data_IF_962146066807
#
_entry.id   IF_962146066807
#
_cell.length_a   1.000
_cell.length_b   1.000
_cell.length_c   1.000
_cell.angle_alpha   90.00
_cell.angle_beta   90.00
_cell.angle_gamma   90.00
#
_symmetry.space_group_name_H-M   'P 1'
#
loop_
_entity.id
_entity.type
_entity.pdbx_description
1 polymer ?
#
# COMPACT_ATOMS: atom_id res chain seq x y z
N UNK A 1 4.09 -21.47 3.23
CA UNK A 1 4.64 -21.52 1.73
C UNK A 1 3.28 -21.43 0.95
N UNK A 2 3.21 -21.19 -0.29
CA UNK A 2 2.52 -21.00 -1.08
C UNK A 2 2.08 -22.05 -1.99
N UNK A 3 1.83 -23.05 -1.40
CA UNK A 3 1.81 -24.36 -2.28
C UNK A 3 1.09 -24.85 -3.33
N UNK A 4 -0.02 -23.95 -3.27
CA UNK A 4 -0.64 -23.95 -4.30
C UNK A 4 -0.53 -23.08 -5.53
N UNK A 5 0.54 -22.11 -5.63
CA UNK A 5 1.11 -21.25 -6.82
C UNK A 5 0.18 -20.16 -6.62
N UNK A 6 -0.71 -19.41 -5.94
CA UNK A 6 -1.88 -18.77 -5.65
C UNK A 6 -0.52 -17.30 -6.88
N UNK A 7 -1.44 -16.44 -7.16
CA UNK A 7 -0.70 -14.92 -7.79
C UNK A 7 -1.64 -13.81 -7.66
N UNK A 8 -3.03 -14.12 -7.55
CA UNK A 8 -4.08 -13.17 -7.30
C UNK A 8 -5.24 -13.70 -6.33
N UNK A 9 -5.25 -12.46 -5.49
CA UNK A 9 -6.05 -12.29 -4.32
C UNK A 9 -7.38 -11.90 -4.41
N UNK A 10 -8.85 -11.34 -4.49
CA UNK A 10 -9.53 -11.03 -4.26
C UNK A 10 -10.85 -10.99 -3.23
N UNK A 11 -11.52 -9.83 -2.53
CA UNK A 11 -12.05 -10.15 -1.40
C UNK A 11 -13.47 -9.49 -1.78
N UNK A 12 -14.72 -9.94 -1.41
CA UNK A 12 -15.58 -9.55 -1.37
C UNK A 12 -16.25 -9.84 -0.10
N UNK A 13 -17.94 -9.47 0.17
CA UNK A 13 -18.60 -8.91 1.94
C UNK A 13 -18.38 -10.42 2.33
N UNK A 14 -17.75 -10.67 3.03
CA UNK A 14 -17.51 -12.51 3.68
C UNK A 14 -16.95 -13.08 3.14
N UNK A 15 -16.31 -12.89 1.38
CA UNK A 15 -15.57 -14.41 1.07
C UNK A 15 -14.75 -13.56 0.29
N UNK A 16 -13.91 -14.79 0.21
CA UNK A 16 -12.81 -14.05 -0.70
C UNK A 16 -12.79 -15.66 -1.69
N UNK A 17 -11.52 -15.17 -2.74
CA UNK A 17 -11.16 -15.48 -4.23
C UNK A 17 -9.55 -15.80 -4.47
N UNK A 18 -8.99 -16.67 -5.06
CA UNK A 18 -7.55 -17.26 -4.47
C UNK A 18 -7.59 -18.25 -6.44
N UNK A 19 -6.57 -17.13 -7.12
CA UNK A 19 -6.06 -17.45 -8.01
C UNK A 19 -5.00 -18.32 -8.53
N UNK A 20 -4.94 -19.89 -8.61
CA UNK A 20 -3.61 -20.19 -9.49
C UNK A 20 -3.21 -19.66 -11.04
N UNK A 21 -2.62 -20.44 -11.52
CA UNK A 21 -1.91 -20.15 -13.14
C UNK A 21 -3.47 -20.77 -13.42
N UNK A 22 -3.74 -21.93 -12.63
CA UNK A 22 -4.84 -22.73 -13.73
C UNK A 22 -6.48 -23.30 -13.19
N UNK A 23 -5.84 -22.49 -12.12
CA UNK A 23 -7.59 -23.01 -11.00
C UNK A 23 -7.80 -21.56 -10.19
N UNK A 24 -9.17 -21.71 -9.95
CA UNK A 24 -9.97 -21.16 -9.00
C UNK A 24 -10.49 -21.53 -7.98
N UNK A 25 -9.92 -20.97 -6.68
CA UNK A 25 -10.87 -21.04 -5.50
C UNK A 25 -11.32 -20.05 -4.90
N UNK A 26 -12.30 -19.79 -3.96
CA UNK A 26 -12.90 -19.65 -2.90
C UNK A 26 -13.26 -20.18 -1.79
N UNK A 27 -13.16 -19.04 -0.38
CA UNK A 27 -13.82 -18.80 1.00
C UNK A 27 -14.44 -18.56 1.12
N UNK A 28 -14.68 -18.30 2.53
CA UNK A 28 -15.99 -17.55 3.13
C UNK A 28 -17.56 -17.92 2.70
N UNK A 29 -18.34 -17.01 2.92
CA UNK A 29 -19.69 -17.08 2.66
C UNK A 29 -20.43 -17.33 1.44
N UNK A 30 -21.48 -18.29 1.02
CA UNK A 30 -22.01 -18.33 -0.32
C UNK A 30 -23.18 -18.79 -0.04
N UNK A 31 -23.75 -17.74 0.53
CA UNK A 31 -25.34 -17.63 1.04
C UNK A 31 -25.92 -17.23 -0.10
N UNK A 32 -25.49 -16.44 -1.14
CA UNK A 32 -25.78 -16.44 -3.22
C UNK A 32 -24.64 -16.81 -3.82
N UNK A 33 -24.18 -17.99 -3.96
CA UNK A 33 -23.30 -18.71 -4.86
C UNK A 33 -22.52 -17.84 -5.25
N UNK A 34 -21.77 -16.88 -4.78
CA UNK A 34 -20.56 -16.26 -4.62
C UNK A 34 -19.11 -17.01 -5.34
N UNK A 35 -19.22 -18.25 -4.59
CA UNK A 35 -18.25 -19.34 -4.71
C UNK A 35 -18.44 -20.52 -5.29
N UNK A 36 -19.72 -21.35 -5.18
CA UNK A 36 -19.59 -22.84 -5.98
C UNK A 36 -20.91 -23.54 -5.89
N UNK A 37 -21.84 -23.99 -6.76
CA UNK A 37 -22.37 -25.18 -5.75
C UNK A 37 -21.94 -26.56 -6.48
N UNK A 38 -22.12 -27.69 -5.58
CA UNK A 38 -21.86 -29.27 -5.77
C UNK A 38 -24.04 -29.29 -5.80
N UNK A 39 -24.45 -28.69 -6.35
CA UNK A 39 -25.78 -29.29 -6.70
C UNK A 39 -25.72 -29.90 -7.50
N UNK A 40 -25.33 -31.67 -7.22
CA UNK A 40 -25.53 -32.61 -8.37
C UNK A 40 -25.84 -33.83 -7.85
N UNK A 41 -26.88 -33.36 -6.35
CA UNK A 41 -27.62 -34.52 -5.38
C UNK A 41 -28.84 -33.76 -4.86
N UNK A 42 -29.74 -34.33 -5.16
CA UNK A 42 -31.48 -33.14 -4.44
C UNK A 42 -31.52 -33.59 -2.80
N UNK A 43 -30.43 -33.39 -2.29
CA UNK A 43 -30.66 -34.06 -0.65
C UNK A 43 -29.69 -33.61 0.11
N UNK A 44 -28.09 -32.86 -0.43
CA UNK A 44 -27.17 -32.12 0.19
C UNK A 44 -27.81 -30.56 0.63
N UNK A 45 -27.78 -30.37 1.71
CA UNK A 45 -28.34 -28.86 2.24
C UNK A 45 -27.07 -28.21 1.61
N UNK A 46 -28.03 -26.86 1.20
CA UNK A 46 -27.10 -25.43 0.98
C UNK A 46 -25.74 -25.39 1.77
N UNK A 47 -24.96 -25.55 1.63
CA UNK A 47 -23.40 -25.01 2.26
C UNK A 47 -23.01 -23.50 2.09
N UNK A 48 -24.00 -22.69 3.09
CA UNK A 48 -23.86 -21.28 3.28
C UNK A 48 -22.55 -20.77 3.64
N UNK A 49 -21.46 -21.56 3.84
CA UNK A 49 -19.87 -20.70 3.72
C UNK A 49 -19.14 -22.03 4.18
N UNK A 50 -18.06 -21.83 3.46
CA UNK A 50 -16.77 -22.33 3.41
C UNK A 50 -15.48 -21.95 4.10
N UNK A 51 -15.05 -22.92 5.12
CA UNK A 51 -14.18 -22.44 5.91
C UNK A 51 -13.12 -22.45 4.82
N UNK A 52 -12.91 -23.46 4.38
CA UNK A 52 -11.63 -24.17 3.53
C UNK A 52 -11.47 -24.08 2.07
N UNK A 53 -10.82 -22.63 1.25
CA UNK A 53 -11.07 -22.75 -0.03
C UNK A 53 -10.85 -23.94 -0.87
N UNK A 54 -12.48 -23.61 -1.67
CA UNK A 54 -13.04 -24.95 -2.56
C UNK A 54 -12.75 -24.43 -3.68
N UNK A 55 -12.83 -25.45 -4.45
CA UNK A 55 -12.54 -25.17 -6.05
C UNK A 55 -13.62 -24.76 -7.06
N UNK A 56 -13.59 -23.38 -7.53
CA UNK A 56 -14.37 -22.90 -8.70
C UNK A 56 -14.65 -24.04 -9.93
N UNK A 57 -15.47 -24.25 -10.39
CA UNK A 57 -15.35 -24.78 -11.78
C UNK A 57 -16.11 -24.10 -12.90
N UNK A 58 -15.47 -23.54 -13.79
CA UNK A 58 -15.59 -22.73 -14.97
C UNK A 58 -15.88 -23.51 -15.91
N UNK A 59 -16.93 -23.07 -17.07
CA UNK A 59 -17.63 -23.57 -17.93
C UNK A 59 -16.95 -23.92 -19.05
N UNK A 60 -15.17 -23.36 -19.03
CA UNK A 60 -13.84 -23.73 -19.99
C UNK A 60 -12.96 -24.66 -19.34
N UNK A 61 -12.07 -25.12 -20.19
CA UNK A 61 -10.67 -26.08 -19.93
C UNK A 61 -9.79 -24.91 -18.74
N UNK A 62 -8.30 -25.62 -19.06
CA UNK A 62 -7.49 -25.19 -18.44
C UNK A 62 -6.90 -23.62 -18.51
N UNK A 63 -6.63 -23.00 -17.49
CA UNK A 63 -7.03 -21.40 -18.31
C UNK A 63 -5.98 -20.22 -17.07
N UNK A 64 -5.48 -18.90 -17.45
CA UNK A 64 -4.87 -18.10 -16.51
C UNK A 64 -5.71 -16.87 -15.86
N UNK A 65 -6.23 -16.98 -14.67
CA UNK A 65 -6.92 -16.25 -13.98
C UNK A 65 -6.38 -14.27 -14.01
N UNK A 66 -6.68 -13.44 -13.97
CA UNK A 66 -6.70 -11.83 -13.13
C UNK A 66 -7.90 -12.29 -12.31
N UNK A 67 -8.20 -11.56 -11.24
CA UNK A 67 -9.69 -11.59 -11.20
C UNK A 67 -9.54 -9.76 -10.15
N UNK A 68 -11.02 -9.22 -10.18
CA UNK A 68 -11.32 -8.26 -9.03
C UNK A 68 -12.60 -8.81 -8.76
N UNK A 69 -12.89 -8.74 -7.35
CA UNK A 69 -13.73 -9.04 -6.63
C UNK A 69 -14.86 -7.87 -7.02
N UNK A 70 -16.23 -8.17 -6.93
CA UNK A 70 -17.34 -6.75 -6.47
C UNK A 70 -17.92 -7.88 -4.67
N UNK A 71 -18.31 -6.45 -4.12
CA UNK A 71 -18.82 -7.18 -2.60
C UNK A 71 -19.62 -7.86 -2.52
N UNK A 72 -20.61 -8.07 -3.82
CA UNK A 72 -21.69 -8.79 -3.65
C UNK A 72 -22.07 -9.80 -4.91
N UNK A 73 -21.04 -9.55 -5.55
CA UNK A 73 -21.45 -10.69 -6.93
C UNK A 73 -20.02 -11.19 -7.15
N UNK A 74 -19.31 -12.14 -7.52
CA UNK A 74 -18.52 -12.46 -8.06
C UNK A 74 -17.71 -12.42 -9.25
N UNK A 75 -17.67 -11.34 -10.32
CA UNK A 75 -17.23 -11.19 -11.63
C UNK A 75 -15.66 -11.77 -11.71
N UNK A 76 -15.70 -12.57 -13.17
CA UNK A 76 -14.47 -13.14 -12.62
C UNK A 76 -13.93 -12.31 -14.18
N UNK A 77 -12.38 -12.27 -14.38
CA UNK A 77 -11.91 -11.96 -15.85
C UNK A 77 -11.18 -12.99 -15.95
N UNK A 78 -10.75 -13.48 -17.23
CA UNK A 78 -10.49 -14.50 -18.11
C UNK A 78 -9.21 -13.90 -19.07
N UNK A 79 -7.94 -14.20 -18.76
CA UNK A 79 -6.81 -13.62 -19.90
C UNK A 79 -6.44 -15.12 -20.25
N UNK A 80 -6.84 -16.13 -21.21
CA UNK A 80 -6.09 -16.73 -22.05
C UNK A 80 -4.74 -16.54 -22.69
N UNK A 81 -3.81 -17.37 -22.44
CA UNK A 81 -2.84 -17.54 -23.76
C UNK A 81 -3.67 -19.64 -23.98
N UNK A 82 -3.56 -19.91 -24.81
CA UNK A 82 -3.85 -19.29 -26.32
C UNK A 82 -4.73 -19.91 -27.06
N UNK A 83 -5.16 -19.36 -27.68
CA UNK A 83 -5.05 -19.12 -29.29
C UNK A 83 -6.47 -17.84 -29.68
N UNK A 84 -5.89 -16.65 -30.25
CA UNK A 84 -6.02 -15.51 -30.68
C UNK A 84 -7.69 -15.23 -30.62
N UNK A 85 -8.30 -15.05 -29.16
CA UNK A 85 -8.88 -13.42 -29.52
C UNK A 85 -9.66 -13.11 -28.48
N UNK A 86 -10.72 -13.18 -27.61
CA UNK A 86 -11.58 -13.26 -26.59
C UNK A 86 -11.17 -12.87 -25.08
N UNK A 87 -11.28 -11.88 -24.60
CA UNK A 87 -10.96 -11.09 -23.05
C UNK A 87 -12.75 -11.38 -22.37
N UNK A 88 -13.07 -12.48 -22.16
CA UNK A 88 -14.10 -13.11 -21.85
C UNK A 88 -14.51 -12.74 -20.38
N UNK A 89 -15.55 -12.29 -20.20
CA UNK A 89 -15.91 -11.89 -18.47
C UNK A 89 -16.93 -12.94 -18.48
N UNK A 90 -16.80 -13.54 -17.06
CA UNK A 90 -17.51 -14.47 -16.89
C UNK A 90 -18.03 -13.66 -15.62
N UNK A 91 -19.83 -13.97 -14.74
CA UNK A 91 -19.92 -13.62 -13.64
C UNK A 91 -21.24 -14.60 -13.50
N UNK A 92 -21.04 -14.63 -11.33
CA UNK A 92 -22.10 -15.21 -10.59
C UNK A 92 -22.52 -14.80 -9.50
N UNK A 93 -23.12 -15.15 -8.99
CA UNK A 93 -23.64 -14.64 -7.61
C UNK A 93 -25.16 -14.26 -7.18
N UNK A 94 -25.35 -13.10 -6.48
CA UNK A 94 -25.73 -12.59 -6.77
C UNK A 94 -26.07 -11.37 -7.85
N UNK A 95 -27.25 -11.50 -8.56
CA UNK A 95 -28.14 -10.55 -9.61
C UNK A 95 -29.15 -9.87 -9.69
N UNK A 96 -29.61 -9.41 -8.85
CA UNK A 96 -30.71 -8.74 -8.43
C UNK A 96 -30.80 -7.40 -9.28
N UNK A 97 -30.11 -6.68 -8.89
CA UNK A 97 -29.44 -5.44 -9.89
C UNK A 97 -28.88 -6.22 -11.56
N UNK A 98 -28.93 -6.79 -11.98
CA UNK A 98 -27.90 -7.17 -13.27
C UNK A 98 -26.58 -7.31 -13.17
N UNK A 99 -26.04 -7.42 -12.16
CA UNK A 99 -24.30 -7.39 -12.03
C UNK A 99 -23.40 -8.78 -12.50
N UNK A 100 -24.32 -9.27 -13.21
CA UNK A 100 -23.86 -10.53 -14.12
C UNK A 100 -23.80 -10.17 -15.65
N UNK A 101 -24.38 -9.18 -15.68
CA UNK A 101 -24.88 -9.01 -17.40
C UNK A 101 -25.34 -9.92 -17.91
N UNK A 102 -26.02 -10.93 -17.67
CA UNK A 102 -26.05 -12.12 -18.86
C UNK A 102 -27.90 -11.66 -19.32
N UNK A 103 -28.61 -10.53 -19.12
CA UNK A 103 -29.56 -10.07 -19.48
C UNK A 103 -30.82 -11.71 -19.23
N UNK A 104 -30.34 -11.86 -17.45
CA UNK A 104 -30.98 -12.05 -16.57
C UNK A 104 -31.67 -11.44 -15.14
N UNK A 105 -32.32 -11.72 -14.69
CA UNK A 105 -32.05 -11.16 -13.26
C UNK A 105 -32.34 -12.02 -12.01
N UNK A 106 -32.10 -12.46 -10.77
CA UNK A 106 -32.20 -13.44 -9.68
C UNK A 106 -30.78 -13.81 -9.66
N UNK A 107 -30.44 -14.96 -8.29
CA UNK A 107 -29.33 -15.53 -8.24
C UNK A 107 -28.90 -16.30 -9.36
N UNK A 108 -27.80 -16.46 -9.62
CA UNK A 108 -26.67 -16.86 -10.79
C UNK A 108 -25.88 -17.98 -10.11
N UNK A 109 -26.13 -19.47 -10.14
CA UNK A 109 -25.35 -20.05 -9.49
C UNK A 109 -24.15 -20.58 -10.07
N UNK A 110 -24.07 -20.47 -11.33
CA UNK A 110 -23.46 -21.15 -13.02
C UNK A 110 -22.63 -19.90 -13.43
N UNK A 111 -21.44 -19.97 -13.33
CA UNK A 111 -20.62 -18.61 -14.48
C UNK A 111 -21.25 -18.84 -15.34
N UNK A 112 -21.45 -17.31 -16.22
CA UNK A 112 -22.11 -17.16 -17.59
C UNK A 112 -21.38 -16.07 -17.83
N UNK A 113 -21.08 -15.95 -19.48
CA UNK A 113 -20.48 -14.95 -20.48
C UNK A 113 -21.66 -14.01 -19.81
N UNK A 114 -20.51 -12.30 -19.96
CA UNK A 114 -21.50 -11.28 -19.71
C UNK A 114 -22.15 -11.15 -21.18
N UNK A 115 -23.09 -10.23 -21.76
CA UNK A 115 -23.52 -10.20 -22.64
C UNK A 115 -23.69 -8.17 -22.53
N UNK A 116 -24.21 -7.59 -23.67
CA UNK A 116 -24.43 -6.79 -23.96
C UNK A 116 -22.82 -5.74 -24.41
N UNK A 117 -22.49 -4.55 -24.56
CA UNK A 117 -21.49 -3.70 -25.47
C UNK A 117 -20.26 -4.27 -24.97
N UNK A 118 -20.04 -4.80 -23.82
CA UNK A 118 -18.61 -5.06 -23.43
C UNK A 118 -18.41 -6.35 -24.31
N UNK A 119 -19.39 -7.29 -24.67
CA UNK A 119 -19.63 -8.63 -25.08
C UNK A 119 -18.40 -9.26 -26.46
N UNK A 120 -17.37 -9.42 -26.22
CA UNK A 120 -16.30 -9.32 -26.86
C UNK A 120 -15.41 -8.61 -27.10
N UNK A 121 -15.41 -7.60 -26.38
CA UNK A 121 -14.50 -6.67 -26.08
C UNK A 121 -13.44 -6.83 -25.59
N UNK A 122 -12.49 -6.83 -25.62
CA UNK A 122 -10.80 -7.09 -24.80
C UNK A 122 -10.87 -6.27 -23.59
N UNK A 123 -11.24 -6.66 -22.27
CA UNK A 123 -11.40 -5.69 -21.27
C UNK A 123 -9.97 -6.25 -20.20
N UNK A 124 -9.75 -5.04 -19.76
CA UNK A 124 -7.81 -5.27 -19.01
C UNK A 124 -8.68 -4.73 -17.27
N UNK A 125 -9.13 -4.34 -17.35
CA UNK A 125 -9.76 -4.18 -15.74
C UNK A 125 -11.33 -4.22 -15.49
N UNK A 126 -12.14 -4.75 -14.31
CA UNK A 126 -13.15 -4.14 -13.73
C UNK A 126 -13.20 -3.72 -11.94
N UNK A 127 -13.87 -2.70 -12.00
CA UNK A 127 -14.27 -2.60 -10.52
C UNK A 127 -15.36 -3.08 -10.19
N UNK A 128 -15.53 -2.85 -8.77
CA UNK A 128 -16.86 -3.05 -8.33
C UNK A 128 -17.05 -3.44 -6.69
N UNK A 129 -17.55 -1.94 -5.86
CA UNK A 129 -18.18 -2.07 -4.21
C UNK A 129 -18.83 -2.65 -4.12
N UNK A 130 -20.11 -3.01 -5.25
CA UNK A 130 -21.34 -2.92 -4.36
C UNK A 130 -22.00 -3.77 -5.80
N UNK A 131 -23.13 -2.81 -6.60
CA UNK A 131 -23.98 -3.94 -7.24
C UNK A 131 -23.90 -2.84 -8.21
N UNK A 132 -23.26 -1.62 -8.78
CA UNK A 132 -22.70 -1.72 -9.77
C UNK A 132 -21.16 -1.49 -10.29
N UNK A 133 -20.97 -2.20 -11.63
CA UNK A 133 -19.87 -2.97 -11.86
C UNK A 133 -19.15 -1.84 -13.11
N UNK A 134 -18.03 -1.47 -13.13
CA UNK A 134 -17.33 -0.96 -13.93
C UNK A 134 -16.52 -1.53 -14.51
N UNK A 135 -16.17 -1.65 -16.49
CA UNK A 135 -15.00 -2.38 -16.96
C UNK A 135 -14.06 -1.32 -17.81
N UNK A 136 -13.36 -1.53 -18.36
CA UNK A 136 -12.02 -0.78 -19.23
C UNK A 136 -11.59 -1.89 -20.03
N UNK A 137 -11.66 -1.57 -21.15
CA UNK A 137 -11.07 -2.13 -22.56
C UNK A 137 -9.60 -1.89 -22.58
N UNK A 138 -9.06 -2.90 -23.51
CA UNK A 138 -7.56 -2.65 -23.88
C UNK A 138 -7.35 -1.08 -24.67
N UNK A 139 -8.44 -0.72 -24.93
CA UNK A 139 -8.56 0.54 -25.94
C UNK A 139 -8.53 1.91 -24.99
N UNK A 140 -9.24 1.58 -23.86
CA UNK A 140 -9.27 2.69 -22.83
C UNK A 140 -10.93 3.24 -23.05
N UNK A 141 -11.74 2.16 -23.40
CA UNK A 141 -13.29 2.38 -23.21
C UNK A 141 -13.96 1.80 -21.99
N UNK A 142 -14.82 2.34 -21.33
CA UNK A 142 -15.69 2.22 -20.05
C UNK A 142 -17.08 1.68 -20.13
N UNK A 143 -17.34 0.42 -19.98
CA UNK A 143 -18.59 -0.18 -19.75
C UNK A 143 -18.97 -0.35 -18.27
N UNK A 144 -20.45 -0.29 -17.91
CA UNK A 144 -21.17 -0.49 -16.64
C UNK A 144 -22.06 -1.17 -17.10
N UNK A 145 -22.57 -1.83 -15.79
CA UNK A 145 -24.00 -2.97 -15.70
C UNK A 145 -24.25 -2.62 -14.06
N UNK A 146 -25.28 -3.56 -13.74
CA UNK A 146 -25.82 -4.01 -12.02
C UNK A 146 -26.86 -2.56 -11.69
N UNK A 147 -26.19 -2.15 -11.02
CA UNK A 147 -27.22 -0.80 -9.88
C UNK A 147 -27.27 0.02 -10.80
N UNK A 148 -27.98 0.88 -11.07
CA UNK A 148 -27.82 2.40 -11.18
C UNK A 148 -28.74 3.37 -11.20
N UNK A 149 -29.55 3.24 -9.72
CA UNK A 149 -30.26 4.28 -9.01
C UNK A 149 -29.73 5.39 -9.07
N UNK A 150 -28.72 5.99 -8.58
CA UNK A 150 -27.86 7.08 -8.66
C UNK A 150 -27.40 7.48 -9.69
N UNK A 151 -28.35 7.21 -10.95
CA UNK A 151 -27.03 7.61 -12.61
C UNK A 151 -25.49 7.56 -13.11
N UNK A 152 -24.97 6.58 -12.25
CA UNK A 152 -23.89 5.65 -12.72
C UNK A 152 -23.26 5.50 -13.91
N UNK A 153 -24.33 5.02 -14.49
CA UNK A 153 -24.83 4.98 -15.95
C UNK A 153 -24.53 6.10 -17.37
N UNK A 154 -24.73 7.40 -16.21
CA UNK A 154 -25.20 8.79 -17.01
C UNK A 154 -26.18 9.07 -18.03
N UNK A 155 -26.15 10.15 -18.39
CA UNK A 155 -27.22 10.51 -19.47
C UNK A 155 -28.23 9.86 -20.28
N UNK A 156 -29.22 9.69 -20.35
CA UNK A 156 -30.18 8.70 -20.84
C UNK A 156 -30.10 7.25 -20.91
N UNK A 157 -29.78 6.91 -19.64
CA UNK A 157 -29.87 5.70 -18.61
C UNK A 157 -31.03 5.85 -17.80
N UNK A 158 -32.14 5.42 -17.72
CA UNK A 158 -33.11 5.76 -17.26
C UNK A 158 -33.79 4.59 -16.13
N UNK A 159 -32.88 3.39 -16.58
CA UNK A 159 -33.46 2.06 -16.25
C UNK A 159 -32.24 1.60 -14.63
N UNK A 160 -32.80 1.71 -13.47
CA UNK A 160 -32.45 1.67 -12.46
C UNK A 160 -31.45 0.24 -12.11
N UNK A 161 -31.32 -0.67 -13.08
CA UNK A 161 -30.68 -1.89 -13.11
C UNK A 161 -30.81 -2.23 -14.52
N UNK A 162 -29.15 -2.91 -14.87
CA UNK A 162 -28.41 -2.44 -16.22
C UNK A 162 -28.04 -4.45 -16.04
N UNK A 163 -28.96 -5.36 -16.72
CA UNK A 163 -28.52 -6.31 -16.99
C UNK A 163 -27.83 -6.74 -18.18
N UNK A 164 -27.44 -5.72 -18.97
CA UNK A 164 -26.54 -5.98 -20.24
C UNK A 164 -25.58 -4.98 -19.93
N UNK A 165 -24.65 -5.17 -20.44
CA UNK A 165 -22.93 -4.07 -19.91
C UNK A 165 -23.40 -3.07 -21.16
N UNK A 166 -22.81 -1.88 -20.65
CA UNK A 166 -23.58 -0.27 -21.39
C UNK A 166 -21.94 0.20 -21.45
N UNK A 167 -21.75 0.88 -22.94
CA UNK A 167 -20.94 1.76 -23.19
C UNK A 167 -21.09 2.68 -22.89
N UNK A 168 -19.70 3.90 -22.14
CA UNK A 168 -20.46 4.87 -21.60
C UNK A 168 -18.97 6.00 -22.66
N UNK A 169 -19.98 6.89 -23.54
CA UNK A 169 -19.30 7.52 -24.00
C UNK A 169 -18.35 8.48 -22.88
N UNK A 170 -17.05 8.71 -23.10
CA UNK A 170 -16.25 9.34 -22.44
C UNK A 170 -15.47 10.66 -23.39
N UNK A 171 -15.60 12.03 -22.65
CA UNK A 171 -15.18 13.33 -23.70
C UNK A 171 -13.71 13.03 -23.21
N UNK A 172 -12.98 12.65 -21.83
CA UNK A 172 -11.40 12.30 -21.77
C UNK A 172 -10.56 12.05 -22.47
N UNK A 173 -10.44 11.17 -23.14
CA UNK A 173 -9.66 10.03 -23.71
C UNK A 173 -9.92 8.50 -23.40
N UNK A 174 -8.74 7.63 -23.56
CA UNK A 174 -8.39 6.84 -22.93
C UNK A 174 -7.94 6.53 -21.70
N UNK A 175 -9.27 5.72 -20.89
CA UNK A 175 -8.66 5.15 -19.12
C UNK A 175 -7.94 4.20 -19.18
N UNK A 176 -7.01 4.54 -17.73
CA UNK A 176 -6.13 3.49 -17.63
C UNK A 176 -6.53 3.32 -15.93
N UNK A 177 -7.19 3.67 -15.50
CA UNK A 177 -7.60 3.33 -13.82
C UNK A 177 -9.48 3.13 -13.93
N UNK A 178 -9.92 2.63 -13.17
CA UNK A 178 -11.38 2.42 -12.68
C UNK A 178 -11.78 2.06 -11.09
N UNK A 179 -12.70 2.81 -11.13
CA UNK A 179 -13.06 2.35 -9.55
C UNK A 179 -14.63 2.47 -9.57
N UNK A 180 -15.61 1.38 -8.81
CA UNK A 180 -16.70 1.94 -8.10
C UNK A 180 -17.01 1.76 -6.72
N UNK A 181 -17.72 3.06 -6.54
CA UNK A 181 -18.53 2.90 -5.04
C UNK A 181 -19.79 2.24 -4.93
N UNK A 182 -20.68 2.46 -3.96
CA UNK A 182 -22.37 2.36 -4.57
C UNK A 182 -23.00 2.96 -5.18
N UNK A 183 -22.60 3.75 -5.43
CA UNK A 183 -23.25 5.27 -5.35
C UNK A 183 -23.07 5.87 -6.63
N UNK A 184 -20.91 5.63 -7.00
CA UNK A 184 -20.51 6.71 -7.65
C UNK A 184 -19.53 5.98 -8.19
N UNK A 185 -18.78 6.83 -9.11
CA UNK A 185 -17.52 6.30 -10.10
C UNK A 185 -16.43 6.86 -10.18
N UNK A 186 -15.17 6.84 -10.15
CA UNK A 186 -13.93 7.57 -10.50
C UNK A 186 -12.82 6.65 -11.77
N UNK A 187 -12.34 7.70 -12.59
CA UNK A 187 -11.66 6.82 -13.21
C UNK A 187 -10.37 8.19 -13.67
N UNK A 188 -9.12 7.29 -13.79
CA UNK A 188 -7.64 8.27 -14.36
C UNK A 188 -7.59 7.82 -15.94
N UNK A 189 -7.10 8.39 -16.68
CA UNK A 189 -7.16 8.70 -17.97
C UNK A 189 -5.29 8.32 -18.14
N UNK A 190 -5.49 8.09 -19.67
CA UNK A 190 -3.56 7.58 -19.77
C UNK A 190 -2.89 9.09 -19.46
N UNK A 191 -3.59 10.37 -19.81
CA UNK A 191 -2.86 11.75 -19.61
C UNK A 191 -2.69 11.74 -17.62
N UNK A 192 -3.15 11.10 -17.26
CA UNK A 192 -3.83 11.04 -15.32
C UNK A 192 -4.52 12.31 -14.82
N UNK A 193 -5.49 12.56 -15.77
CA UNK A 193 -6.45 13.37 -15.47
C UNK A 193 -7.32 12.37 -14.84
N UNK A 194 -8.41 12.88 -13.00
CA UNK A 194 -9.08 12.00 -12.35
C UNK A 194 -10.69 12.44 -12.91
N UNK A 195 -11.67 11.50 -13.42
CA UNK A 195 -12.88 11.93 -13.49
C UNK A 195 -13.89 11.53 -12.08
N UNK A 196 -14.47 12.21 -11.99
CA UNK A 196 -15.66 11.50 -11.24
C UNK A 196 -17.17 11.66 -10.96
N UNK A 197 -17.81 11.12 -10.63
CA UNK A 197 -19.38 10.94 -10.92
C UNK A 197 -20.17 10.00 -10.26
N UNK A 198 -21.66 10.40 -10.36
CA UNK A 198 -22.53 9.73 -9.04
C UNK A 198 -22.95 10.64 -8.46
N UNK A 199 -23.50 10.15 -7.19
CA UNK A 199 -23.56 10.38 -5.82
C UNK A 199 -23.56 10.25 -4.35
N UNK A 200 -22.94 10.75 -3.75
CA UNK A 200 -22.46 11.08 -2.67
C UNK A 200 -21.15 12.03 -2.71
N UNK A 201 -20.06 11.74 -1.76
CA UNK A 201 -19.05 12.25 -1.09
C UNK A 201 -18.06 12.72 -2.82
N UNK A 202 -18.12 13.35 -3.62
CA UNK A 202 -17.25 13.04 -4.67
C UNK A 202 -16.00 13.52 -4.65
N UNK A 203 -15.79 14.51 -3.73
CA UNK A 203 -14.27 15.26 -3.55
C UNK A 203 -14.38 16.34 -4.11
N UNK A 204 -15.11 16.98 -4.94
CA UNK A 204 -15.44 18.51 -5.15
C UNK A 204 -16.18 19.41 -4.28
N UNK A 205 -15.65 19.29 -2.98
CA UNK A 205 -16.04 20.32 -1.89
C UNK A 205 -17.81 19.78 -1.56
N UNK A 206 -18.23 20.38 -0.39
CA UNK A 206 -19.78 19.86 0.20
C UNK A 206 -20.60 20.29 -0.61
N UNK A 207 -20.24 21.37 -1.45
CA UNK A 207 -22.09 21.44 -2.22
C UNK A 207 -22.27 20.17 -3.68
N UNK A 208 -21.49 20.23 -3.78
CA UNK A 208 -21.57 19.12 -4.89
C UNK A 208 -21.10 17.45 -5.00
N UNK A 209 -22.70 17.02 -4.59
CA UNK A 209 -22.78 15.80 -3.76
C UNK A 209 -23.44 14.84 -4.99
N UNK A 210 -23.81 15.22 -6.04
CA UNK A 210 -24.26 14.45 -6.96
C UNK A 210 -23.99 15.20 -8.43
N UNK A 211 -23.66 13.65 -9.42
CA UNK A 211 -23.30 14.11 -11.22
C UNK A 211 -23.59 13.14 -11.70
N UNK A 212 -24.62 13.65 -12.84
CA UNK A 212 -25.28 12.68 -13.74
C UNK A 212 -24.05 12.53 -15.26
N UNK A 213 -22.57 12.57 -14.87
CA UNK A 213 -21.94 12.72 -16.10
C UNK A 213 -20.38 12.86 -15.14
N UNK A 214 -19.58 12.50 -16.06
CA UNK A 214 -18.00 12.00 -15.41
C UNK A 214 -17.46 14.05 -15.84
N UNK A 215 -16.72 14.30 -13.99
CA UNK A 215 -16.36 15.36 -14.39
C UNK A 215 -14.34 15.38 -13.69
N UNK A 216 -14.33 16.63 -14.46
CA UNK A 216 -12.83 16.62 -14.26
C UNK A 216 -12.99 17.30 -13.01
N UNK A 217 -11.67 16.41 -12.03
CA UNK A 217 -11.21 16.91 -11.09
C UNK A 217 -9.86 17.78 -11.31
N UNK A 218 -10.04 18.95 -10.25
CA UNK A 218 -8.44 20.12 -10.48
C UNK A 218 -7.25 19.28 -10.06
N UNK A 219 -6.43 19.57 -11.31
CA UNK A 219 -4.76 19.08 -10.67
C UNK A 219 -4.43 18.98 -9.74
N UNK A 220 -4.47 20.91 -8.94
CA UNK A 220 -4.31 20.71 -7.80
C UNK A 220 -4.46 19.56 -6.26
N UNK A 221 -5.81 19.10 -6.50
CA UNK A 221 -6.41 18.13 -5.36
C UNK A 221 -5.05 16.76 -5.77
N UNK A 222 -4.37 16.70 -6.16
CA UNK A 222 -3.18 15.65 -6.45
C UNK A 222 -1.46 15.77 -6.51
N UNK A 223 -1.74 17.31 -5.98
CA UNK A 223 -0.45 17.58 -5.73
C UNK A 223 0.23 18.39 -7.59
N UNK A 224 -0.75 18.59 -7.88
CA UNK A 224 -0.54 18.88 -9.36
C UNK A 224 0.53 17.70 -10.15
N UNK A 225 0.10 16.55 -10.05
CA UNK A 225 1.22 15.28 -10.43
C UNK A 225 -0.11 14.63 -11.08
N UNK A 226 0.33 13.68 -12.27
CA UNK A 226 -0.17 12.81 -13.03
C UNK A 226 -0.48 11.40 -11.79
N UNK A 227 -1.98 11.41 -11.72
CA UNK A 227 -2.58 10.27 -11.05
C UNK A 227 -2.36 9.11 -12.03
N UNK A 228 -1.53 7.99 -11.53
CA UNK A 228 -1.60 6.53 -12.19
C UNK A 228 -2.30 5.48 -11.59
N UNK A 229 -3.58 5.39 -10.56
CA UNK A 229 -4.03 4.40 -10.60
C UNK A 229 -5.35 5.36 -9.68
N UNK A 230 -6.62 4.85 -9.52
CA UNK A 230 -7.49 5.31 -8.51
C UNK A 230 -7.97 4.33 -7.97
N UNK A 231 -8.89 3.95 -6.94
CA UNK A 231 -9.29 2.95 -5.81
C UNK A 231 -10.86 3.48 -5.39
N UNK A 232 -11.62 2.67 -5.24
CA UNK A 232 -13.17 2.73 -4.64
C UNK A 232 -13.57 1.71 -3.66
N UNK A 233 -13.07 2.09 -2.58
CA UNK A 233 -14.86 1.86 -1.36
C UNK A 233 -15.63 1.78 -1.46
N UNK A 234 -16.83 1.31 -0.20
CA UNK A 234 -18.45 1.32 -0.62
C UNK A 234 -18.47 2.68 -0.72
N UNK A 235 -17.51 3.79 0.44
CA UNK A 235 -18.60 5.11 -0.35
C UNK A 235 -17.03 6.30 0.10
N UNK A 236 -15.91 5.45 -0.40
CA UNK A 236 -14.64 6.26 -0.13
C UNK A 236 -13.96 5.61 -1.71
N UNK A 237 -13.07 7.04 -2.14
CA UNK A 237 -12.16 6.82 -2.82
C UNK A 237 -10.80 7.06 -2.80
N UNK A 238 -9.74 6.41 -3.35
CA UNK A 238 -8.37 6.42 -3.40
C UNK A 238 -7.92 7.13 -4.75
N UNK A 239 -6.68 7.55 -4.78
CA UNK A 239 -5.56 7.93 -6.17
C UNK A 239 -4.39 7.77 -5.58
N UNK A 240 -3.82 7.19 -6.44
CA UNK A 240 -2.29 6.87 -6.21
C UNK A 240 -1.44 7.96 -7.48
N UNK A 241 -0.86 8.93 -7.44
CA UNK A 241 -0.37 9.68 -8.02
C UNK A 241 1.19 9.40 -8.42
N UNK A 242 1.76 9.55 -9.83
CA UNK A 242 3.43 9.15 -10.57
C UNK A 242 3.74 9.49 -9.35
N UNK A 243 4.14 10.07 -8.29
CA UNK A 243 5.42 9.99 -7.23
C UNK A 243 4.70 9.05 -6.08
N UNK A 244 3.91 8.42 -6.05
CA UNK A 244 3.70 7.19 -5.23
C UNK A 244 2.93 7.89 -3.96
N UNK A 245 2.58 9.54 -3.65
CA UNK A 245 1.61 9.72 -2.95
C UNK A 245 0.06 9.64 -2.87
N UNK A 246 -0.33 9.10 -1.94
CA UNK A 246 -1.90 8.24 -1.71
C UNK A 246 -2.78 9.40 -1.38
N UNK A 247 -3.96 9.77 -2.07
CA UNK A 247 -4.74 11.06 -1.98
C UNK A 247 -6.19 9.92 -1.11
N UNK A 248 -6.85 10.22 -0.54
CA UNK A 248 -8.57 9.57 -0.07
C UNK A 248 -9.56 10.90 0.50
N UNK A 249 -10.68 10.47 -0.27
CA UNK A 249 -11.63 11.09 0.13
C UNK A 249 -13.30 10.45 -0.13
N UNK A 250 -14.21 10.90 0.41
CA UNK A 250 -15.11 10.53 0.69
C UNK A 250 -15.94 10.20 2.52
N UNK A 251 -16.82 9.45 2.63
CA UNK A 251 -16.75 9.00 4.09
C UNK A 251 -15.99 8.57 4.46
N UNK A 252 -15.80 8.73 5.99
CA UNK A 252 -14.64 8.47 6.58
C UNK A 252 -15.38 7.81 8.03
N UNK A 253 -16.25 7.13 8.30
CA UNK A 253 -16.98 6.50 9.41
C UNK A 253 -15.92 5.68 9.81
N UNK A 254 -15.46 5.58 11.08
CA UNK A 254 -14.73 4.40 11.68
C UNK A 254 -13.20 4.39 11.12
N UNK A 255 -12.62 5.85 10.67
CA UNK A 255 -11.66 5.99 9.97
C UNK A 255 -11.01 5.31 9.00
N UNK A 256 -11.80 4.52 7.75
CA UNK A 256 -11.51 3.91 6.74
C UNK A 256 -10.83 4.87 5.57
N UNK A 257 -10.36 6.29 6.26
CA UNK A 257 -9.27 6.55 5.48
C UNK A 257 -8.33 6.86 5.89
N UNK A 258 -7.82 6.39 6.76
CA UNK A 258 -6.34 5.97 7.66
C UNK A 258 -5.99 7.76 8.34
N UNK A 259 -6.52 8.38 8.36
CA UNK A 259 -6.52 9.94 8.70
C UNK A 259 -6.45 10.45 10.18
N UNK A 260 -6.22 9.23 10.85
CA UNK A 260 -6.56 9.73 12.31
C UNK A 260 -7.85 9.84 12.76
N UNK A 261 -8.74 10.24 12.38
CA UNK A 261 -9.76 11.08 12.98
C UNK A 261 -10.97 10.71 12.18
N UNK A 262 -12.18 10.76 12.51
CA UNK A 262 -13.32 10.07 11.82
C UNK A 262 -14.27 11.05 11.05
N UNK A 263 -13.28 12.51 10.41
CA UNK A 263 -13.81 13.93 9.97
C UNK A 263 -14.36 12.91 8.29
N UNK A 264 -15.53 13.32 7.72
CA UNK A 264 -15.58 12.49 6.03
C UNK A 264 -14.40 13.89 5.71
N UNK A 265 -13.90 13.58 4.33
CA UNK A 265 -13.37 14.30 3.48
C UNK A 265 -13.64 14.21 2.20
N UNK A 266 -14.48 15.85 2.50
CA UNK A 266 -15.08 16.53 0.61
C UNK A 266 -14.28 16.76 -0.43
N UNK A 267 -12.84 16.72 0.14
CA UNK A 267 -11.48 17.23 -1.18
C UNK A 267 -10.77 15.81 -0.99
N UNK A 268 -10.03 15.52 -1.90
CA UNK A 268 -8.95 14.42 -2.14
C UNK A 268 -7.96 15.04 -0.70
N UNK A 269 -7.67 14.48 0.21
CA UNK A 269 -6.57 14.47 1.31
C UNK A 269 -5.41 13.85 1.12
N UNK A 270 -3.83 14.11 1.24
CA UNK A 270 -2.76 13.07 0.93
C UNK A 270 -2.88 12.31 2.45
N UNK A 271 -2.95 10.97 1.92
CA UNK A 271 -1.93 10.13 3.13
C UNK A 271 -1.02 10.22 3.38
N UNK A 272 -0.54 11.00 4.92
CA UNK A 272 1.21 10.45 5.02
C UNK A 272 1.48 9.43 5.58
N UNK A 273 2.13 8.62 5.00
CA UNK A 273 2.87 7.43 5.68
C UNK A 273 4.04 7.52 6.25
N UNK A 274 4.07 7.41 7.03
CA UNK A 274 5.81 7.41 7.93
C UNK A 274 6.59 6.42 6.87
N UNK A 275 6.38 6.00 6.37
CA UNK A 275 7.36 4.88 5.71
C UNK A 275 7.74 5.58 4.32
N UNK A 276 7.18 6.52 3.80
CA UNK A 276 7.78 7.44 2.70
C UNK A 276 9.62 7.34 3.85
N UNK A 277 10.48 6.46 3.32
CA UNK A 277 11.76 6.87 4.25
C UNK A 277 12.61 8.26 3.24
N UNK A 278 11.66 9.05 3.45
CA UNK A 278 12.95 10.15 3.56
C UNK A 278 13.59 10.50 4.15
N UNK A 279 14.03 9.82 4.67
CA UNK A 279 15.16 9.59 6.17
C UNK A 279 15.80 8.08 6.54
N UNK A 280 17.07 8.19 6.61
CA UNK A 280 17.98 7.10 7.61
C UNK A 280 17.52 7.46 8.51
N UNK A 281 16.79 6.94 9.81
CA UNK A 281 17.09 7.20 10.60
C UNK A 281 18.25 6.22 11.67
N UNK A 282 19.27 6.45 11.60
CA UNK A 282 20.42 6.19 12.70
C UNK A 282 20.85 6.40 14.04
N UNK A 283 20.88 5.48 14.94
CA UNK A 283 21.10 5.16 16.19
C UNK A 283 22.55 4.82 16.62
N UNK A 284 23.22 5.51 17.98
CA UNK A 284 24.39 5.37 18.35
C UNK A 284 24.92 5.75 19.58
N UNK A 285 26.30 5.00 20.36
CA UNK A 285 26.74 5.37 21.12
C UNK A 285 28.19 6.05 20.83
N UNK A 286 28.69 7.20 21.86
CA UNK A 286 29.81 7.80 21.33
C UNK A 286 30.66 7.52 22.76
N UNK A 287 30.69 6.43 22.67
CA UNK A 287 31.64 5.65 23.83
C UNK A 287 32.94 6.14 24.30
N UNK A 288 33.27 6.43 25.61
CA UNK A 288 34.03 7.47 26.06
C UNK A 288 34.80 6.56 27.23
N UNK A 289 36.25 6.40 27.31
CA UNK A 289 36.52 5.94 28.64
C UNK A 289 37.97 6.70 29.40
N UNK A 290 38.38 6.99 30.31
CA UNK A 290 39.27 7.10 31.34
C UNK A 290 40.06 6.89 31.70
N UNK A 291 41.55 6.97 30.66
CA UNK A 291 43.31 6.41 31.00
C UNK A 291 43.90 7.24 31.62
N UNK A 292 44.07 6.67 32.68
CA UNK A 292 45.44 7.68 32.93
C UNK A 292 45.42 9.10 32.67
N UNK A 293 43.99 9.06 33.44
CA UNK A 293 43.43 10.67 33.62
C UNK A 293 43.38 11.63 32.20
N UNK A 294 43.25 10.83 31.28
CA UNK A 294 43.08 11.53 30.04
C UNK A 294 41.69 10.32 29.32
N UNK A 295 40.66 11.18 28.39
CA UNK A 295 39.55 11.32 27.95
C UNK A 295 39.64 10.59 26.66
N UNK A 296 39.25 9.41 26.30
CA UNK A 296 39.34 8.98 24.89
C UNK A 296 37.99 8.72 24.46
N UNK A 297 38.15 8.58 23.18
CA UNK A 297 36.61 8.43 22.59
C UNK A 297 36.65 6.85 21.41
N UNK A 298 35.83 6.34 21.69
CA UNK A 298 35.69 5.22 20.63
C UNK A 298 35.16 5.83 19.07
N UNK A 299 36.36 5.26 18.06
CA UNK A 299 35.88 5.31 16.83
C UNK A 299 36.23 3.97 16.17
N UNK A 300 35.25 3.70 15.06
CA UNK A 300 35.30 2.31 14.36
C UNK A 300 35.74 3.05 13.22
N UNK A 301 36.52 1.92 12.07
CA UNK A 301 36.61 2.40 9.97
C UNK A 301 35.55 1.44 9.50
N UNK A 302 35.12 1.83 8.72
CA UNK A 302 34.57 0.94 8.09
C UNK A 302 35.34 0.51 7.32
N UNK A 303 35.14 -0.84 7.08
CA UNK A 303 35.67 -1.44 5.91
C UNK A 303 35.27 -1.93 4.54
N UNK A 304 34.79 -0.39 4.32
CA UNK A 304 34.12 -0.18 2.50
C UNK A 304 34.52 0.98 2.42
N UNK A 305 34.93 1.81 0.99
CA UNK A 305 35.20 3.31 0.39
C UNK A 305 33.98 3.91 1.25
N UNK A 306 34.60 5.22 1.51
CA UNK A 306 36.02 6.26 1.93
C UNK A 306 36.63 5.45 3.10
N UNK A 307 36.38 4.23 4.27
CA UNK A 307 36.86 3.88 5.17
C UNK A 307 36.83 5.09 6.53
N UNK A 308 35.72 6.01 6.27
CA UNK A 308 35.34 6.61 7.29
C UNK A 308 35.39 6.38 8.75
N UNK A 309 35.51 7.02 10.20
CA UNK A 309 36.26 6.44 11.28
C UNK A 309 34.69 7.80 12.12
N UNK A 310 33.78 6.90 12.27
CA UNK A 310 32.94 6.79 12.86
C UNK A 310 32.60 6.45 14.75
N UNK A 311 31.68 7.00 15.70
CA UNK A 311 30.89 6.23 16.64
C UNK A 311 30.17 5.11 16.64
N UNK A 312 30.64 4.13 17.06
CA UNK A 312 29.16 2.78 16.78
C UNK A 312 27.47 3.27 16.55
N UNK A 313 26.99 2.80 15.50
CA UNK A 313 25.78 3.97 14.89
C UNK A 313 25.33 3.00 14.12
N UNK A 314 24.27 1.90 13.80
CA UNK A 314 23.02 1.54 12.93
C UNK A 314 21.98 2.06 13.17
N UNK A 315 21.34 0.91 11.75
CA UNK A 315 19.69 1.40 11.54
C UNK A 315 18.93 1.37 12.89
N UNK A 316 17.68 1.89 12.72
CA UNK A 316 16.70 2.19 13.92
C UNK A 316 15.43 1.22 13.12
N UNK A 317 15.49 -0.23 13.58
CA UNK A 317 14.05 -0.82 12.44
C UNK A 317 13.05 -0.21 12.64
N UNK A 318 12.17 -0.26 11.96
CA UNK A 318 10.54 0.00 12.24
C UNK A 318 10.19 -0.59 13.35
N UNK A 319 9.78 0.23 14.08
CA UNK A 319 9.00 -0.14 15.45
C UNK A 319 9.63 -0.03 16.32
N UNK A 320 10.90 0.26 16.45
CA UNK A 320 12.37 0.13 17.48
C UNK A 320 12.30 1.45 17.68
N UNK A 321 12.42 1.83 19.17
CA UNK A 321 13.12 2.91 19.93
C UNK A 321 14.52 3.23 19.60
N UNK A 322 15.15 4.78 18.99
CA UNK A 322 16.20 4.99 18.75
C UNK A 322 17.13 4.74 19.53
N UNK A 323 16.81 4.38 21.15
CA UNK A 323 17.42 4.00 22.73
C UNK A 323 17.57 2.51 22.22
N UNK A 324 17.19 1.77 22.08
CA UNK A 324 16.85 0.78 21.90
C UNK A 324 18.08 0.26 20.84
N UNK A 325 17.64 0.89 19.87
CA UNK A 325 18.68 0.40 18.20
C UNK A 325 20.06 1.41 18.84
N UNK A 326 20.51 2.15 19.52
CA UNK A 326 21.36 2.37 20.22
C UNK A 326 22.47 1.55 20.51
N UNK A 327 22.04 0.94 21.53
CA UNK A 327 22.61 -0.18 22.48
C UNK A 327 22.69 -1.28 21.69
N UNK A 328 21.22 -1.82 20.27
CA UNK A 328 21.81 -3.19 19.85
C UNK A 328 23.06 -2.93 19.28
N UNK A 329 22.92 -1.85 18.32
CA UNK A 329 24.15 -1.29 17.15
C UNK A 329 25.51 -0.93 18.06
N UNK A 330 25.86 -0.23 18.95
CA UNK A 330 26.90 -0.66 19.72
C UNK A 330 27.35 -2.12 20.18
N UNK A 331 26.31 -2.79 20.68
CA UNK A 331 26.94 -4.45 20.60
C UNK A 331 27.20 -5.03 19.68
N UNK A 332 26.49 -4.76 18.56
CA UNK A 332 26.89 -5.53 17.41
C UNK A 332 28.09 -5.13 16.82
N UNK A 333 28.32 -3.78 16.11
CA UNK A 333 29.53 -3.00 15.70
C UNK A 333 31.04 -3.01 17.15
N UNK A 334 30.63 -2.80 17.86
CA UNK A 334 31.91 -2.93 18.77
C UNK A 334 32.18 -3.97 19.64
N UNK A 335 30.69 -4.85 19.61
CA UNK A 335 30.92 -6.01 20.71
C UNK A 335 30.63 -5.33 22.04
N UNK A 336 30.72 -4.47 22.80
CA UNK A 336 30.53 -3.49 23.89
C UNK A 336 28.47 -3.85 24.44
N UNK A 337 28.55 -4.50 25.36
CA UNK A 337 27.18 -4.96 26.19
C UNK A 337 26.59 -3.39 26.41
N UNK A 338 25.05 -3.00 26.87
CA UNK A 338 24.89 -2.30 28.13
C UNK A 338 25.35 -2.80 29.19
N UNK A 339 25.96 -3.87 29.86
CA UNK A 339 25.98 -4.00 31.35
C UNK A 339 27.51 -3.29 31.32
N UNK A 340 28.19 -2.91 30.48
CA UNK A 340 29.57 -2.77 30.42
C UNK A 340 29.34 -1.13 30.85
N UNK A 341 28.51 -0.25 30.49
CA UNK A 341 28.34 1.15 29.94
C UNK A 341 27.23 1.52 30.92
N UNK A 342 27.62 3.32 31.28
CA UNK A 342 27.53 3.66 32.25
C UNK A 342 26.50 4.80 31.14
N UNK A 343 25.54 5.09 30.85
CA UNK A 343 24.92 5.77 29.78
C UNK A 343 24.28 7.76 30.59
N UNK A 344 24.57 8.32 30.14
CA UNK A 344 24.24 9.71 30.59
C UNK A 344 22.76 9.90 29.24
N UNK A 345 21.60 9.85 29.68
CA UNK A 345 20.17 9.67 28.86
C UNK A 345 20.06 11.03 28.87
N UNK A 346 20.36 12.50 29.70
CA UNK A 346 20.39 13.41 29.16
C UNK A 346 21.37 14.15 28.41
N UNK A 347 22.41 13.46 28.06
CA UNK A 347 23.64 13.95 27.31
C UNK A 347 23.27 12.85 26.11
N UNK A 348 22.79 14.09 24.74
CA UNK A 348 22.47 13.48 23.59
C UNK A 348 23.00 14.83 22.65
N UNK A 349 22.98 14.30 21.19
CA UNK A 349 22.65 15.46 19.79
C UNK A 349 22.52 14.68 18.90
N UNK A 350 21.52 15.35 17.61
CA UNK A 350 21.47 14.52 16.80
C UNK A 350 22.00 15.48 15.47
N UNK A 351 22.81 14.60 14.93
CA UNK A 351 23.70 15.22 13.14
C UNK A 351 22.37 14.78 12.38
N UNK A 352 22.46 16.07 11.47
CA UNK A 352 21.80 15.79 10.00
C UNK A 352 22.77 16.28 8.83
N UNK A 353 23.07 14.90 8.04
CA UNK A 353 23.86 15.42 6.87
C UNK A 353 23.62 14.45 5.79
N UNK A 354 23.13 14.59 4.58
CA UNK A 354 23.34 14.16 3.31
C UNK A 354 24.20 13.15 2.62
N UNK A 355 23.44 12.32 2.31
CA UNK A 355 24.96 11.25 2.03
C UNK A 355 24.56 10.82 0.84
N UNK A 356 24.85 11.06 -0.60
CA UNK A 356 24.17 10.59 -2.13
C UNK A 356 23.03 11.22 -1.86
N UNK A 357 22.46 12.24 -1.79
CA UNK A 357 21.32 12.48 -1.82
C UNK A 357 20.10 12.27 -0.98
N UNK A 358 20.21 11.39 -0.08
CA UNK A 358 19.39 10.79 0.65
C UNK A 358 19.86 11.63 2.28
N UNK A 359 18.93 12.14 2.45
CA UNK A 359 19.04 13.08 3.76
C UNK A 359 19.46 12.10 5.37
N UNK A 360 20.45 11.90 6.17
CA UNK A 360 20.39 10.82 6.92
C UNK A 360 20.34 11.81 8.45
N UNK A 361 19.85 11.12 9.25
CA UNK A 361 19.75 11.58 10.63
C UNK A 361 20.51 10.59 11.54
N UNK A 362 21.37 10.95 12.68
CA UNK A 362 22.27 10.02 13.28
C UNK A 362 21.79 10.95 14.80
N UNK A 363 21.11 10.20 15.74
CA UNK A 363 20.89 10.49 17.11
C UNK A 363 22.12 9.57 17.98
N UNK A 364 22.92 10.15 18.78
CA UNK A 364 24.07 10.09 19.72
C UNK A 364 23.38 10.43 20.91
N UNK A 365 24.18 9.25 21.82
CA UNK A 365 23.94 9.36 23.54
C UNK A 365 25.16 9.38 24.21
N UNK A 366 25.74 9.76 24.78
CA UNK A 366 27.01 9.83 25.48
C UNK A 366 27.19 8.23 26.65
N UNK A 367 28.44 7.64 25.97
CA UNK A 367 28.51 6.45 27.18
C UNK A 367 29.90 6.23 27.86
N UNK A 368 30.14 6.00 29.13
CA UNK A 368 31.30 5.71 29.56
C UNK A 368 31.38 4.18 29.90
N UNK A 369 32.77 4.32 29.50
CA UNK A 369 32.97 2.29 29.53
C UNK A 369 33.36 1.66 30.86
N UNK A 370 32.61 1.53 31.60
CA UNK A 370 33.05 1.18 33.64
C UNK A 370 33.68 -0.60 32.67
N UNK A 371 33.53 -1.37 32.51
CA UNK A 371 33.74 -2.87 32.22
C UNK A 371 33.94 -3.46 30.84
N UNK A 372 35.18 -3.48 30.29
CA UNK A 372 35.73 -4.66 29.27
C UNK A 372 37.00 -3.75 28.43
N UNK A 373 38.07 -4.96 28.29
CA UNK A 373 39.75 -4.05 27.61
C UNK A 373 38.97 -4.69 26.30
N UNK A 374 38.65 -5.73 25.53
CA UNK A 374 38.57 -5.20 24.60
C UNK A 374 37.07 -5.26 23.28
N UNK A 375 37.63 -4.52 22.06
CA UNK A 375 36.99 -3.97 21.54
C UNK A 375 36.35 -5.02 20.27
N UNK A 376 35.03 -5.74 19.94
CA UNK A 376 35.24 -6.70 18.76
C UNK A 376 34.37 -6.38 17.98
N UNK A 377 35.47 -6.41 16.52
CA UNK A 377 34.30 -5.54 15.96
C UNK A 377 33.37 -6.46 14.32
N UNK A 378 32.81 -6.02 13.84
CA UNK A 378 31.78 -6.27 12.75
C UNK A 378 32.08 -6.02 12.05
N UNK A 379 31.80 -7.32 11.09
CA UNK A 379 31.97 -7.21 9.76
C UNK A 379 32.12 -6.64 8.73
N UNK A 380 31.51 -5.08 9.42
CA UNK A 380 31.52 -3.90 8.33
C UNK A 380 32.27 -2.84 9.15
N UNK A 381 33.44 -3.12 9.61
CA UNK A 381 34.66 -2.38 10.25
C UNK A 381 35.73 -3.40 10.21
N UNK A 382 37.01 -2.37 9.45
CA UNK A 382 38.07 -3.38 9.97
C UNK A 382 39.18 -2.88 10.64
N UNK A 383 38.85 -2.08 11.25
CA UNK A 383 39.64 -1.16 12.94
C UNK A 383 38.76 -0.32 13.36
N UNK A 384 39.57 -0.17 14.15
CA UNK A 384 39.25 0.39 16.15
C UNK A 384 40.16 1.05 16.25
N UNK A 385 40.05 2.43 17.11
CA UNK A 385 40.51 3.45 18.06
C UNK A 385 40.22 4.14 19.00
N UNK A 386 40.90 4.23 20.32
CA UNK A 386 40.78 4.91 20.94
C UNK A 386 41.87 6.34 20.83
N UNK A 387 40.62 7.18 20.87
CA UNK A 387 41.18 8.46 20.46
C UNK A 387 40.96 9.93 21.46
N UNK A 388 42.24 10.63 22.05
CA UNK A 388 41.89 11.89 22.27
C UNK A 388 40.91 13.23 21.56
N UNK A 389 40.70 13.50 22.34
CA UNK A 389 39.43 15.06 21.34
C UNK A 389 40.00 15.23 19.74
N UNK A 390 41.45 15.93 19.99
CA UNK A 390 41.76 16.70 18.94
C UNK A 390 42.13 15.21 17.58
N UNK A 391 42.31 14.55 18.41
CA UNK A 391 43.10 12.97 17.09
C UNK A 391 41.42 12.38 16.57
N UNK A 392 40.69 12.48 17.38
CA UNK A 392 39.16 12.05 17.57
C UNK A 392 38.85 12.54 16.24
N UNK A 393 38.76 14.48 16.17
CA UNK A 393 37.96 15.15 15.77
C UNK A 393 39.27 14.77 13.87
N UNK A 394 40.44 14.92 14.28
CA UNK A 394 41.18 14.88 12.68
C UNK A 394 40.57 13.53 11.92
N UNK A 395 40.25 12.35 12.71
CA UNK A 395 39.89 10.89 11.90
C UNK A 395 38.77 11.18 11.78
N UNK A 396 37.70 11.51 12.13
CA UNK A 396 36.44 11.79 11.87
C UNK A 396 35.94 12.75 10.63
N UNK A 397 37.16 13.32 10.46
CA UNK A 397 37.26 14.56 9.42
C UNK A 397 35.57 15.05 9.20
N UNK A 398 34.32 15.24 9.73
CA UNK A 398 33.50 15.67 9.13
C UNK A 398 33.77 17.11 10.25
N UNK A 399 33.40 18.07 10.44
CA UNK A 399 32.83 19.47 10.94
C UNK A 399 31.67 18.85 12.37
N UNK A 400 30.57 18.41 12.04
CA UNK A 400 29.34 18.66 12.35
C UNK A 400 30.15 17.15 13.70
N UNK A 401 30.67 16.61 13.07
CA UNK A 401 30.96 14.94 13.90
C UNK A 401 32.03 15.47 15.01
N UNK A 402 32.53 16.57 14.76
CA UNK A 402 34.14 17.44 15.64
C UNK A 402 33.10 18.37 16.57
N UNK A 403 32.14 18.80 16.43
CA UNK A 403 30.86 19.60 16.83
C UNK A 403 30.75 18.79 18.46
N UNK A 404 30.08 17.96 17.60
CA UNK A 404 29.46 16.42 18.89
C UNK A 404 30.44 16.29 19.82
N UNK A 405 31.91 15.80 19.21
CA UNK A 405 32.53 15.09 20.08
C UNK A 405 33.27 16.43 21.18
N UNK A 406 33.54 17.55 20.73
CA UNK A 406 33.32 19.11 21.65
C UNK A 406 32.31 18.97 23.17
N UNK A 407 31.13 19.00 22.21
CA UNK A 407 29.78 18.95 23.23
C UNK A 407 30.32 17.81 24.12
N UNK A 408 30.10 16.92 23.73
CA UNK A 408 30.33 15.57 25.26
C UNK A 408 31.69 15.80 25.62
N UNK A 409 33.03 16.22 25.65
CA UNK A 409 34.33 16.49 25.99
C UNK A 409 34.01 17.65 27.24
N UNK A 410 32.92 19.03 26.78
CA UNK A 410 32.64 19.94 27.59
C UNK A 410 31.69 19.23 28.77
N UNK A 411 30.81 18.19 28.62
CA UNK A 411 29.84 17.77 29.50
C UNK A 411 30.72 17.04 30.29
N UNK A 412 31.54 15.80 29.68
CA UNK A 412 32.56 15.15 30.47
C UNK A 412 33.25 15.75 31.59
N UNK A 413 33.99 16.77 31.25
CA UNK A 413 35.02 17.48 32.01
C UNK A 413 33.71 18.27 33.40
N UNK A 414 32.67 18.21 33.09
CA UNK A 414 31.54 18.73 34.23
C UNK A 414 31.18 17.60 34.85
N UNK A 415 31.29 16.52 34.58
CA UNK A 415 30.67 15.14 35.37
C UNK A 415 31.96 15.27 36.68
N UNK A 416 31.47 15.38 37.88
CA UNK A 416 32.49 15.46 38.97
C UNK A 416 32.54 14.14 39.40
#
# INVERSE_FOLDING_TARGET
MNVRKIKHIAAGFGFSLFASKDKLFGSGLNNRFQITTHIKNAGLRLQEYYISAKRIHLPIGEFFPKYESCSMCTVLWIHHLFSRKSGDVFAFGLNEDGQCANGSYDIQWKPSKIMGDASGEKITSISGSSDTVLACSENGEIFIWGQNEYGQAGMGVDSVQLNYSRYIPFPGGKISSIGSTSSSCVVSTERGEVYVWGVGILGLGPTMQKLDRPVLMDPPLFGNEKVSNVYAGNTSFGALNAKGRLFVWGQNRYGLLGLDHGKDQYFPFEVFFPYDVKYVSLAGLVVFRRESNRVEFLLLQASYPPHHWTPPKGHVEPGEDEWVAALRETKEEAGIPKDCLKIYEDCHETLKYDVNGVPKTVKYWLAFLQNSENVKLSNEHQKWKWAELDEAIKIAEYAEMGALLRKFKAYIDNLK
#
